data_IF_078717749271
#
_entry.id   IF_078717749271
#
_cell.length_a   1.000
_cell.length_b   1.000
_cell.length_c   1.000
_cell.angle_alpha   90.00
_cell.angle_beta   90.00
_cell.angle_gamma   90.00
#
_symmetry.space_group_name_H-M   'P 1'
#
loop_
_entity.id
_entity.type
_entity.pdbx_description
1 polymer ?
#
# COMPACT_ATOMS: atom_id res chain seq x y z
N UNK A 1 -17.23 -7.51 5.20
CA UNK A 1 -16.95 -6.41 5.91
C UNK A 1 -15.45 -5.66 6.86
N UNK A 2 -14.92 -4.30 6.25
CA UNK A 2 -14.17 -3.91 6.82
C UNK A 2 -14.63 -2.98 7.89
N UNK A 3 -13.59 -3.35 9.13
CA UNK A 3 -13.36 -2.93 10.47
C UNK A 3 -12.73 -2.09 10.56
N UNK A 4 -13.14 -0.60 11.35
CA UNK A 4 -12.04 0.68 11.76
C UNK A 4 -12.09 0.50 13.07
N UNK A 5 -11.01 0.07 13.75
CA UNK A 5 -10.26 0.35 14.73
C UNK A 5 -9.12 0.79 15.17
N UNK A 6 -8.86 2.00 15.74
CA UNK A 6 -7.95 2.59 15.75
C UNK A 6 -6.79 2.02 17.01
N UNK A 7 -5.47 1.40 16.64
CA UNK A 7 -4.45 0.89 17.47
C UNK A 7 -4.62 -0.39 17.72
N UNK A 8 -5.46 -1.07 16.49
CA UNK A 8 -5.63 -2.52 16.32
C UNK A 8 -4.61 -3.33 15.79
N UNK A 9 -3.85 -2.90 14.42
CA UNK A 9 -2.81 -3.58 13.97
C UNK A 9 -2.57 -4.62 13.31
N UNK A 10 -1.56 -5.16 13.35
CA UNK A 10 -1.69 -6.40 11.58
C UNK A 10 -1.69 -7.62 13.19
N UNK A 11 -2.87 -7.78 13.25
CA UNK A 11 -3.03 -9.21 13.84
C UNK A 11 -4.32 -9.60 14.59
N UNK A 12 -4.94 -11.29 14.56
CA UNK A 12 -6.14 -11.91 14.45
C UNK A 12 -7.06 -11.54 15.54
N UNK A 13 -7.96 -10.95 15.77
CA UNK A 13 -8.86 -10.56 16.92
C UNK A 13 -10.25 -10.51 16.76
N UNK A 14 -11.23 -10.71 17.85
CA UNK A 14 -12.63 -10.78 18.44
C UNK A 14 -13.18 -10.29 17.06
N UNK A 15 -12.76 -9.13 16.38
CA UNK A 15 -13.57 -8.49 15.20
C UNK A 15 -13.78 -9.37 14.23
N UNK A 16 -13.02 -10.36 13.83
CA UNK A 16 -12.92 -11.62 13.08
C UNK A 16 -13.76 -12.81 12.88
N UNK A 17 -14.24 -12.83 14.81
CA UNK A 17 -15.12 -13.51 14.81
C UNK A 17 -16.54 -12.90 15.15
N UNK A 18 -16.67 -11.66 14.57
CA UNK A 18 -18.29 -10.89 14.77
C UNK A 18 -18.39 -10.34 13.49
N UNK A 19 -17.79 -10.75 12.46
CA UNK A 19 -18.10 -10.48 11.00
C UNK A 19 -17.12 -9.89 9.82
N UNK A 20 -16.33 -9.16 10.21
CA UNK A 20 -15.01 -8.77 9.48
C UNK A 20 -14.31 -9.55 9.28
N UNK A 21 -14.17 -8.93 8.02
CA UNK A 21 -13.47 -9.84 6.95
C UNK A 21 -11.78 -9.28 7.03
N UNK A 22 -11.77 -7.86 7.36
CA UNK A 22 -10.76 -7.18 7.41
C UNK A 22 -10.84 -6.24 8.52
N UNK A 23 -9.76 -5.67 8.68
CA UNK A 23 -9.48 -4.84 9.79
C UNK A 23 -8.66 -3.96 9.37
N UNK A 24 -8.71 -2.38 9.03
CA UNK A 24 -7.90 -0.73 8.54
C UNK A 24 -6.53 -1.63 9.58
N UNK A 25 -5.32 -1.31 8.29
CA UNK A 25 -3.95 -1.76 9.20
C UNK A 25 -3.50 0.20 8.85
N UNK A 26 -3.86 0.52 10.54
CA UNK A 26 -3.63 2.30 10.36
C UNK A 26 -1.64 2.17 10.69
N UNK A 27 -1.30 1.31 10.89
CA UNK A 27 0.52 1.52 10.69
C UNK A 27 1.00 1.58 9.36
N UNK A 28 0.52 1.04 8.13
CA UNK A 28 0.86 1.35 7.11
C UNK A 28 1.69 2.20 6.59
N UNK A 29 0.70 3.46 6.67
CA UNK A 29 1.45 4.58 6.17
C UNK A 29 2.44 5.11 7.08
N UNK A 30 2.84 4.47 8.02
CA UNK A 30 4.29 5.08 8.93
C UNK A 30 5.39 4.15 8.47
N UNK A 31 4.98 2.55 8.34
CA UNK A 31 6.12 1.18 8.10
C UNK A 31 6.58 1.90 6.22
N UNK A 32 5.28 2.31 5.36
CA UNK A 32 5.82 2.53 4.20
C UNK A 32 6.37 4.22 4.14
N UNK A 33 6.61 4.93 4.87
CA UNK A 33 7.37 6.06 4.90
C UNK A 33 8.93 5.69 5.22
N UNK A 34 9.16 5.04 6.25
CA UNK A 34 10.46 4.09 6.00
C UNK A 34 10.94 3.67 5.21
N UNK A 35 10.34 3.15 4.15
CA UNK A 35 10.56 2.49 2.81
C UNK A 35 10.54 3.50 1.71
N UNK A 36 10.30 4.89 1.60
CA UNK A 36 10.60 5.26 0.60
C UNK A 36 12.44 5.16 -0.46
N UNK A 37 12.60 5.80 0.71
CA UNK A 37 14.24 6.24 0.54
C UNK A 37 14.98 4.70 -0.12
N UNK A 38 14.78 3.45 0.37
CA UNK A 38 15.09 2.24 -0.17
C UNK A 38 14.10 1.61 -0.02
N UNK A 39 13.73 0.73 -1.03
CA UNK A 39 12.08 -0.36 -1.08
C UNK A 39 12.58 -1.87 0.37
N UNK A 40 14.46 -2.03 -0.06
CA UNK A 40 14.68 -2.88 0.42
C UNK A 40 14.06 -3.10 1.79
N UNK A 41 14.25 -1.31 2.56
CA UNK A 41 13.29 -1.89 4.42
C UNK A 41 12.19 -1.62 4.43
N UNK A 42 11.56 -2.43 3.76
CA UNK A 42 10.30 -2.59 3.84
C UNK A 42 9.48 -4.42 3.89
N UNK A 43 11.22 -4.85 3.69
CA UNK A 43 10.85 -6.19 3.47
C UNK A 43 10.89 -6.97 4.79
N UNK A 44 11.18 -6.88 5.94
CA UNK A 44 10.59 -7.03 7.49
C UNK A 44 9.28 -7.53 7.45
N UNK A 45 9.03 -5.72 7.11
CA UNK A 45 7.18 -5.62 7.55
C UNK A 45 6.41 -6.39 6.45
N UNK A 46 6.82 -6.32 5.19
CA UNK A 46 5.97 -7.47 4.37
C UNK A 46 5.72 -8.89 4.58
N UNK A 47 7.36 -9.17 4.81
CA UNK A 47 7.64 -11.15 5.23
C UNK A 47 6.70 -11.01 6.60
N UNK A 48 6.58 -10.39 7.54
CA UNK A 48 5.66 -10.54 8.79
C UNK A 48 4.13 -10.26 8.34
N UNK A 49 3.79 -9.26 7.74
CA UNK A 49 2.60 -9.25 7.17
C UNK A 49 1.79 -10.41 6.20
N UNK A 50 2.93 -10.99 5.05
CA UNK A 50 2.27 -12.22 4.85
C UNK A 50 2.08 -13.34 5.43
N UNK A 51 3.25 -13.31 6.36
CA UNK A 51 3.56 -14.70 7.06
C UNK A 51 2.05 -14.53 7.95
N UNK A 52 1.42 -13.65 8.53
CA UNK A 52 -0.08 -13.30 9.14
C UNK A 52 -1.28 -13.67 8.84
N UNK A 53 -1.16 -12.69 7.33
CA UNK A 53 -2.48 -12.40 7.03
C UNK A 53 -2.73 -13.87 5.87
N UNK A 54 -2.24 -14.80 6.39
CA UNK A 54 -2.82 -16.43 6.14
C UNK A 54 -3.73 -17.05 6.46
N UNK A 55 -4.66 -16.41 7.75
CA UNK A 55 -5.35 -16.66 8.31
C UNK A 55 -6.66 -15.72 8.09
N UNK A 56 -6.79 -14.69 8.38
CA UNK A 56 -7.19 -13.21 8.41
C UNK A 56 -6.70 -12.00 7.30
N UNK A 57 -7.11 -11.06 6.94
CA UNK A 57 -7.05 -10.03 6.39
C UNK A 57 -6.91 -8.84 6.57
N UNK A 58 -6.58 -7.39 6.31
CA UNK A 58 -6.14 -6.25 6.77
C UNK A 58 -6.22 -5.38 5.13
N UNK A 59 -6.92 -4.08 5.80
CA UNK A 59 -6.86 -3.08 4.36
C UNK A 59 -5.62 -2.31 4.54
N UNK A 60 -4.66 -2.02 4.32
CA UNK A 60 -3.86 -1.53 4.31
C UNK A 60 -3.77 0.02 3.19
N UNK A 61 -3.49 1.19 3.70
CA UNK A 61 -3.29 2.37 2.96
C UNK A 61 -2.62 3.22 3.08
N UNK A 62 -1.98 4.47 2.03
CA UNK A 62 -1.23 5.14 1.76
C UNK A 62 -1.77 6.59 2.92
N UNK A 63 -2.77 7.16 1.82
CA UNK A 63 -3.25 7.93 2.27
C UNK A 63 -4.52 7.96 3.09
N UNK A 64 -4.87 8.68 3.73
CA UNK A 64 -6.49 8.86 4.64
C UNK A 64 -6.93 10.13 4.72
N UNK A 65 -8.51 10.28 5.01
CA UNK A 65 -8.90 11.74 5.60
C UNK A 65 -8.67 12.06 7.11
N UNK A 66 -8.49 10.98 7.70
CA UNK A 66 -8.76 11.14 8.90
C UNK A 66 -7.33 11.16 9.78
N UNK A 67 -5.53 10.87 8.84
CA UNK A 67 -4.36 10.99 8.75
C UNK A 67 -3.98 11.65 8.29
N UNK A 68 -3.25 11.65 7.01
CA UNK A 68 -2.41 12.40 6.02
C UNK A 68 -2.47 12.17 4.48
N UNK A 69 -2.24 13.24 4.10
CA UNK A 69 -1.72 12.32 2.36
C UNK A 69 0.09 12.04 2.46
N UNK A 70 -0.04 10.68 1.73
CA UNK A 70 1.73 10.49 2.15
C UNK A 70 1.92 10.93 0.15
N UNK A 71 3.03 11.81 0.63
CA UNK A 71 3.28 12.59 -0.76
C UNK A 71 5.10 12.31 -0.68
N UNK A 72 5.64 11.72 0.37
CA UNK A 72 7.31 11.58 0.28
C UNK A 72 7.56 10.36 -0.44
N UNK A 73 6.62 9.37 -1.33
CA UNK A 73 6.84 8.72 -2.45
C UNK A 73 6.95 8.75 -3.37
N UNK A 74 6.20 9.98 -3.92
CA UNK A 74 5.85 10.05 -5.47
C UNK A 74 5.53 8.90 -6.14
N UNK A 75 6.23 8.59 -7.12
CA UNK A 75 5.96 7.37 -8.01
C UNK A 75 6.04 5.76 -7.23
N UNK A 76 6.79 5.59 -6.11
CA UNK A 76 7.34 4.52 -5.23
C UNK A 76 6.36 4.70 -4.20
N UNK A 77 4.94 5.47 -4.17
CA UNK A 77 4.31 5.13 -3.15
C UNK A 77 3.51 4.40 -4.07
N UNK A 78 2.77 4.07 -5.12
CA UNK A 78 2.17 3.02 -5.85
C UNK A 78 2.79 1.37 -5.79
N UNK A 79 4.52 1.77 -5.46
CA UNK A 79 4.91 0.39 -5.42
C UNK A 79 4.76 -0.34 -3.90
N UNK A 80 5.13 0.70 -2.96
CA UNK A 80 4.73 0.70 -1.56
C UNK A 80 3.34 0.20 -1.16
N UNK A 81 2.60 0.55 -2.13
CA UNK A 81 0.41 0.01 -1.72
C UNK A 81 0.59 -0.83 -2.24
N UNK A 82 0.33 -1.18 -3.88
CA UNK A 82 0.22 -2.25 -4.20
C UNK A 82 0.86 -3.35 -4.74
N UNK A 83 1.72 -3.21 -3.78
CA UNK A 83 2.87 -4.39 -3.83
C UNK A 83 2.43 -5.18 -2.43
N UNK A 84 2.00 -4.25 -1.24
CA UNK A 84 1.69 -4.92 0.21
C UNK A 84 0.69 -6.11 0.06
N UNK A 85 1.35 -7.32 0.89
CA UNK A 85 0.32 -8.45 1.64
C UNK A 85 -1.18 -7.71 1.96
N UNK A 86 -1.85 -8.33 2.00
CA UNK A 86 -3.52 -7.62 2.38
C UNK A 86 -4.01 -7.56 1.30
N UNK A 87 -5.45 -6.85 1.83
CA UNK A 87 -5.89 -5.62 0.98
C UNK A 87 -5.71 -4.54 0.83
N UNK A 88 -6.05 -3.75 -0.01
CA UNK A 88 -5.84 -2.11 -0.28
C UNK A 88 -6.59 -1.43 -0.57
N UNK A 89 -6.25 0.05 0.24
CA UNK A 89 -7.03 0.83 -0.56
C UNK A 89 -6.19 1.76 -1.07
N UNK A 90 -6.06 2.55 -1.86
CA UNK A 90 -6.08 3.90 -2.51
C UNK A 90 -7.15 4.76 -2.25
N UNK A 91 -6.34 5.82 -1.82
CA UNK A 91 -7.59 7.16 -1.23
C UNK A 91 -7.10 7.86 -2.80
N UNK A 92 -8.20 8.54 -3.04
CA UNK A 92 -8.66 9.43 -4.05
C UNK A 92 -7.26 10.63 -4.37
N UNK A 93 -6.52 10.26 -5.55
CA UNK A 93 -5.70 11.57 -5.67
C UNK A 93 -4.26 11.25 -5.78
N UNK A 94 -4.18 10.04 -4.78
CA UNK A 94 -3.24 9.38 -4.55
C UNK A 94 -2.34 8.86 -5.72
N UNK A 95 -3.18 8.64 -6.78
CA UNK A 95 -2.42 8.24 -8.35
C UNK A 95 -2.26 9.16 -8.86
N UNK A 96 -2.59 10.73 -8.49
CA UNK A 96 -2.35 12.21 -9.15
C UNK A 96 -1.75 12.73 -8.57
N UNK A 97 -0.74 12.26 -6.99
CA UNK A 97 -0.31 13.05 -6.55
C UNK A 97 -1.22 14.46 -5.65
N UNK A 98 -2.70 14.39 -5.68
CA UNK A 98 -3.21 15.88 -5.48
C UNK A 98 -2.95 16.11 -4.45
N UNK A 99 -2.72 17.81 -4.25
CA UNK A 99 -1.81 18.23 -3.19
C UNK A 99 -3.27 17.94 -2.09
N UNK A 100 -2.44 19.01 -0.39
CA UNK A 100 -3.12 18.98 0.49
C UNK A 100 -3.67 20.53 0.23
N UNK A 101 -5.00 20.76 0.45
CA UNK A 101 -5.84 21.69 0.87
C UNK A 101 -5.98 22.44 1.66
N UNK A 102 -6.75 23.56 1.68
CA UNK A 102 -6.76 24.67 2.62
C UNK A 102 -7.19 23.79 3.81
N UNK A 103 -6.97 24.40 5.19
CA UNK A 103 -7.43 23.43 6.11
C UNK A 103 -8.12 24.91 7.02
N UNK A 104 -9.07 24.70 8.19
CA UNK A 104 -10.13 25.27 8.56
C UNK A 104 -9.59 25.04 10.03
N UNK A 105 -10.93 25.13 11.02
CA UNK A 105 -11.17 24.40 11.88
C UNK A 105 -10.79 23.08 12.49
N UNK A 106 -10.82 22.26 11.56
CA UNK A 106 -10.31 21.01 11.62
C UNK A 106 -8.89 21.21 10.45
N UNK A 107 -8.27 20.37 11.27
CA UNK A 107 -6.66 20.42 10.76
C UNK A 107 -6.44 19.14 9.84
N UNK A 108 -7.48 18.21 9.58
CA UNK A 108 -7.54 17.47 8.39
C UNK A 108 -8.08 17.43 7.18
N UNK A 109 -8.57 18.63 7.07
CA UNK A 109 -9.67 19.22 6.55
C UNK A 109 -9.02 19.12 4.90
N UNK A 110 -7.70 19.91 5.11
CA UNK A 110 -6.90 19.82 3.88
C UNK A 110 -6.33 18.35 3.15
N UNK A 111 -6.74 17.38 3.78
CA UNK A 111 -6.72 15.87 2.80
C UNK A 111 -7.46 16.05 2.37
N UNK A 112 -9.17 16.12 2.19
CA UNK A 112 -10.08 16.18 2.02
C UNK A 112 -10.14 17.33 0.34
N UNK A 113 -8.83 18.03 0.01
CA UNK A 113 -9.39 18.77 -1.62
C UNK A 113 -10.08 18.25 -2.35
N UNK A 114 -10.07 19.51 -3.37
CA UNK A 114 -10.63 18.92 -4.53
C UNK A 114 -9.89 17.46 -5.50
N UNK A 115 -10.36 17.24 -6.33
CA UNK A 115 -9.76 16.12 -7.04
C UNK A 115 -8.52 16.98 -8.55
N UNK A 116 -7.59 17.05 -8.45
CA UNK A 116 -6.71 17.75 -9.73
C UNK A 116 -6.91 16.72 -11.40
N UNK A 117 -8.11 16.56 -11.37
CA UNK A 117 -8.24 16.60 -12.86
C UNK A 117 -7.39 16.70 -13.88
N UNK A 118 -7.28 17.43 -14.12
CA UNK A 118 -6.66 18.53 -15.19
C UNK A 118 -4.67 18.03 -14.84
N UNK A 119 -4.08 17.93 -14.06
CA UNK A 119 -3.14 17.13 -14.02
C UNK A 119 -2.84 15.32 -14.31
N UNK A 120 -4.31 14.84 -14.29
CA UNK A 120 -4.27 13.33 -14.42
C UNK A 120 -3.69 13.22 -16.44
N UNK A 121 -4.75 14.11 -16.79
CA UNK A 121 -3.92 14.06 -18.32
C UNK A 121 -2.70 14.69 -18.86
N UNK A 122 -2.53 16.13 -17.43
CA UNK A 122 -1.27 17.09 -17.65
C UNK A 122 0.01 16.66 -16.71
N UNK A 123 0.62 16.96 -15.90
CA UNK A 123 2.06 16.86 -15.11
C UNK A 123 2.48 15.39 -14.81
N UNK A 124 0.69 14.82 -13.85
CA UNK A 124 0.78 13.62 -13.19
C UNK A 124 0.48 12.50 -14.12
N UNK A 125 0.25 12.33 -15.67
CA UNK A 125 0.17 11.58 -16.59
C UNK A 125 0.71 10.39 -16.83
N UNK A 126 2.02 10.43 -16.20
CA UNK A 126 3.10 9.00 -16.34
C UNK A 126 2.95 8.91 -14.49
N UNK A 127 2.49 9.45 -13.93
CA UNK A 127 2.16 8.78 -12.30
C UNK A 127 0.99 7.95 -12.36
N UNK A 128 -0.17 8.46 -12.56
CA UNK A 128 -1.57 7.91 -12.85
C UNK A 128 -1.10 6.41 -14.08
N UNK A 129 -0.22 6.35 -15.14
CA UNK A 129 0.18 5.18 -16.05
C UNK A 129 0.65 4.16 -14.99
N UNK A 130 1.96 4.60 -14.43
CA UNK A 130 2.72 3.64 -13.14
C UNK A 130 1.53 3.04 -12.15
N UNK A 131 0.71 3.77 -11.71
CA UNK A 131 -0.70 3.33 -10.50
C UNK A 131 -1.75 2.15 -11.28
N UNK A 132 -2.29 2.57 -12.60
CA UNK A 132 -2.68 1.63 -13.39
C UNK A 132 -1.76 0.80 -13.86
N UNK A 133 -0.73 0.28 -14.08
CA UNK A 133 0.31 -0.54 -14.59
C UNK A 133 0.19 -1.51 -13.13
N UNK A 134 0.50 -0.79 -12.39
CA UNK A 134 0.85 -1.88 -10.93
C UNK A 134 -0.74 -2.27 -10.47
N UNK A 135 -1.59 -1.67 -10.47
CA UNK A 135 -2.98 -2.02 -9.65
C UNK A 135 -3.72 -2.76 -11.10
N UNK A 136 -3.35 -2.97 -12.39
CA UNK A 136 -3.48 -4.29 -13.18
C UNK A 136 -3.02 -5.54 -12.71
N UNK A 137 -1.40 -5.31 -12.84
CA UNK A 137 -0.75 -6.71 -12.24
C UNK A 137 -0.97 -7.45 -11.02
N UNK A 138 -1.47 -6.55 -9.93
CA UNK A 138 -2.09 -6.74 -8.64
C UNK A 138 -3.39 -7.28 -9.02
N UNK A 139 -4.19 -6.89 -9.72
CA UNK A 139 -5.45 -7.56 -10.32
C UNK A 139 -5.11 -8.74 -10.72
N UNK A 140 -3.93 -8.88 -11.66
CA UNK A 140 -4.15 -10.29 -12.05
C UNK A 140 -3.40 -11.69 -11.44
N UNK A 141 -2.73 -11.01 -10.11
CA UNK A 141 -1.91 -11.48 -9.39
C UNK A 141 -2.23 -12.26 -7.57
N UNK A 142 -3.31 -12.84 -7.76
CA UNK A 142 -3.55 -12.88 -6.36
C UNK A 142 -2.51 -13.09 -5.15
N UNK A 143 -1.53 -13.92 -5.66
CA UNK A 143 -0.36 -13.88 -4.87
C UNK A 143 0.66 -12.58 -5.00
N UNK A 144 0.26 -11.26 -5.06
CA UNK A 144 0.50 -10.42 -4.47
C UNK A 144 -0.07 -9.83 -2.77
N UNK A 145 -1.63 -10.24 -3.09
CA UNK A 145 -2.00 -9.64 -1.83
C UNK A 145 -2.26 -11.17 -0.66
N UNK A 146 -2.35 -12.19 -1.29
CA UNK A 146 -2.64 -13.02 -0.34
C UNK A 146 -1.54 -14.27 -0.26
N UNK A 147 -0.34 -14.46 -1.22
CA UNK A 147 0.59 -15.19 -0.88
C UNK A 147 1.69 -15.54 -0.29
N UNK A 148 2.25 -16.44 0.19
CA UNK A 148 3.08 -16.73 0.89
C UNK A 148 4.90 -15.96 0.62
N UNK A 149 5.12 -14.87 0.99
CA UNK A 149 6.49 -14.67 0.71
C UNK A 149 7.52 -15.36 1.13
N UNK A 150 8.78 -14.93 -0.10
CA UNK A 150 10.02 -15.86 0.12
C UNK A 150 10.69 -14.63 -0.26
N UNK A 151 11.91 -14.55 0.86
CA UNK A 151 12.79 -12.57 -0.12
C UNK A 151 14.13 -13.49 -0.69
N UNK A 152 14.53 -13.46 -1.47
CA UNK A 152 15.50 -14.10 -2.16
C UNK A 152 16.79 -12.97 -2.29
N UNK A 153 17.79 -14.21 -2.09
CA UNK A 153 19.25 -13.33 -2.50
C UNK A 153 19.76 -13.08 -3.64
N UNK A 154 20.41 -11.82 -3.55
CA UNK A 154 20.49 -10.92 -4.62
C UNK A 154 22.02 -10.25 -4.91
N UNK A 155 22.52 -10.23 -6.02
CA UNK A 155 23.82 -9.52 -5.42
C UNK A 155 24.00 -8.29 -5.62
N UNK A 156 22.52 -7.51 -6.20
CA UNK A 156 22.61 -6.27 -5.71
C UNK A 156 20.98 -6.23 -5.50
N UNK A 157 20.29 -4.92 -5.18
CA UNK A 157 19.41 -4.42 -4.54
C UNK A 157 18.00 -5.61 -4.00
N UNK A 158 17.23 -5.76 -4.09
CA UNK A 158 15.72 -6.52 -3.23
C UNK A 158 14.73 -7.41 -4.45
N UNK A 159 14.67 -8.42 -3.56
CA UNK A 159 13.96 -9.27 -4.40
C UNK A 159 13.19 -10.55 -3.63
N UNK A 160 12.07 -10.36 -3.84
CA UNK A 160 11.12 -11.33 -3.08
C UNK A 160 10.11 -12.41 -3.98
N UNK A 161 10.05 -13.40 -3.89
CA UNK A 161 8.83 -14.24 -4.21
C UNK A 161 7.82 -14.01 -3.66
N UNK A 162 6.59 -14.13 -3.92
CA UNK A 162 4.88 -14.63 -3.32
C UNK A 162 4.50 -16.06 -4.40
N UNK A 163 3.80 -16.74 -3.79
CA UNK A 163 3.27 -18.02 -3.76
C UNK A 163 2.07 -17.96 -3.44
N UNK A 164 0.81 -18.22 -4.15
CA UNK A 164 -0.48 -18.54 -3.92
C UNK A 164 -0.97 -19.40 -4.92
N UNK A 165 -1.39 -20.89 -4.56
CA UNK A 165 -1.80 -21.66 -5.42
C UNK A 165 -0.39 -21.86 -6.66
N UNK A 166 -1.29 -22.00 -7.92
CA UNK A 166 -0.49 -21.81 -9.05
C UNK A 166 0.27 -20.57 -9.43
N UNK A 167 -0.21 -19.61 -9.08
CA UNK A 167 0.27 -18.19 -8.91
C UNK A 167 1.16 -17.50 -8.53
N UNK A 168 2.50 -17.44 -8.98
CA UNK A 168 4.13 -16.68 -8.75
C UNK A 168 3.99 -16.03 -9.03
N UNK A 169 4.76 -15.18 -8.57
CA UNK A 169 5.07 -13.40 -8.53
C UNK A 169 6.72 -13.26 -8.15
N UNK A 170 7.67 -12.59 -8.84
CA UNK A 170 8.79 -12.37 -8.60
C UNK A 170 8.72 -10.91 -8.49
N UNK A 171 9.40 -10.09 -7.59
CA UNK A 171 9.67 -8.65 -7.70
C UNK A 171 11.03 -8.52 -7.61
N UNK A 172 11.30 -7.92 -8.42
CA UNK A 172 13.05 -7.23 -8.15
C UNK A 172 13.03 -6.35 -8.42
N UNK A 173 13.85 -5.30 -7.46
CA UNK A 173 13.82 -3.94 -7.37
C UNK A 173 15.40 -3.78 -7.49
N UNK A 174 16.28 -3.22 -8.51
CA UNK A 174 17.32 -2.82 -8.98
C UNK A 174 18.17 -2.30 -8.21
N UNK A 175 18.13 -1.44 -7.16
CA UNK A 175 18.25 -0.08 -6.37
C UNK A 175 18.50 1.31 -7.18
N UNK A 176 18.56 2.20 -6.44
CA UNK A 176 18.20 3.99 -6.68
C UNK A 176 19.63 3.62 -8.23
N UNK A 177 19.80 4.06 -9.27
CA UNK A 177 20.93 4.08 -10.23
C UNK A 177 21.16 5.41 -9.59
#
# INVERSE_FOLDING_TARGET
MTGEAWGHGVMKSDYYASGFDAMINFDYQEQAAKAVDCLATIDPTWQQMSDKLQQFNVLSYLSSHDTRLFREGGQKAAELLLLTPGAVQIFYGDETQRPFGPTGSDPLQGTRSDMNWQDATGKQAATLAHWQKLSQFRARHQAIGAGKQTTLSVKQGYAFSRVSGDDKVMVVWAGNR
#
